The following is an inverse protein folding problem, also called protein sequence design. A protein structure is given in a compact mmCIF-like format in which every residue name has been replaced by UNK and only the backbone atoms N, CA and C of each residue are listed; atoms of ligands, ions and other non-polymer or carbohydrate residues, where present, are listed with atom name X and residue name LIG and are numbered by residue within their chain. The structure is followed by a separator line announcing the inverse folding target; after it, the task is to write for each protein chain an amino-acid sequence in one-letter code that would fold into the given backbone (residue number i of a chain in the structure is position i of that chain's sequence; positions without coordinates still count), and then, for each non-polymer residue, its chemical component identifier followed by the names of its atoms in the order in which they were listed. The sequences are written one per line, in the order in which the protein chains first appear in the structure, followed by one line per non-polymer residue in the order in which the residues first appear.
data_IF_359396312921
#
_entry.id   IF_359396312921
#
_cell.length_a   1.000
_cell.length_b   1.000
_cell.length_c   1.000
_cell.angle_alpha   90.00
_cell.angle_beta   90.00
_cell.angle_gamma   90.00
#
_symmetry.space_group_name_H-M   'P 1'
#
loop_
_entity.id
_entity.type
_entity.pdbx_description
1 polymer ?
#
# COMPACT_ATOMS: atom_id res chain seq x y z
N UNK A 1 28.29 1.37 -16.63
CA UNK A 1 27.08 2.05 -16.49
C UNK A 1 26.66 2.00 -18.02
N UNK A 2 25.53 1.93 -17.87
CA UNK A 2 24.59 1.54 -19.47
C UNK A 2 22.91 1.04 -19.24
N UNK A 3 22.67 2.01 -18.57
CA UNK A 3 21.32 1.60 -18.63
C UNK A 3 21.14 2.79 -19.65
N UNK A 4 20.45 2.83 -20.97
CA UNK A 4 20.27 4.05 -21.79
C UNK A 4 18.95 4.55 -22.24
N UNK A 5 18.09 4.18 -20.75
CA UNK A 5 16.84 5.14 -20.78
C UNK A 5 17.28 5.79 -19.50
N UNK A 6 17.81 5.68 -18.90
CA UNK A 6 18.36 6.69 -17.45
C UNK A 6 18.46 7.72 -18.24
N UNK A 7 17.78 9.26 -17.90
CA UNK A 7 18.11 10.14 -18.56
C UNK A 7 18.32 11.11 -17.28
N UNK A 8 17.91 11.07 -15.89
CA UNK A 8 18.46 11.72 -14.51
C UNK A 8 18.50 11.08 -13.25
N UNK A 9 19.53 11.43 -12.63
CA UNK A 9 19.74 10.08 -11.33
C UNK A 9 18.91 11.70 -10.12
N UNK A 10 17.88 11.23 -9.87
CA UNK A 10 17.86 11.78 -7.83
C UNK A 10 18.66 11.21 -6.63
N UNK A 11 19.34 11.63 -6.15
CA UNK A 11 20.21 11.29 -4.94
C UNK A 11 19.78 11.85 -3.79
N UNK A 12 19.37 10.75 -2.64
CA UNK A 12 18.44 11.31 -1.50
C UNK A 12 19.70 11.32 -0.13
N UNK A 13 20.55 11.55 -0.83
CA UNK A 13 21.98 11.62 -0.04
C UNK A 13 22.55 12.70 1.10
N UNK A 14 21.38 14.11 0.73
CA UNK A 14 22.10 15.41 1.52
C UNK A 14 22.60 15.41 2.89
N UNK A 15 22.49 14.42 3.53
CA UNK A 15 22.59 14.13 5.04
C UNK A 15 24.27 13.84 5.16
N UNK A 16 24.85 13.11 4.17
CA UNK A 16 25.52 11.88 4.33
C UNK A 16 27.08 12.75 3.30
N UNK A 17 28.09 12.95 4.58
CA UNK A 17 28.97 13.82 3.81
C UNK A 17 30.15 12.61 2.55
N UNK A 18 29.96 11.58 2.91
CA UNK A 18 30.71 10.78 2.17
C UNK A 18 30.53 10.54 0.73
N UNK A 19 29.84 10.65 0.04
CA UNK A 19 29.12 11.03 -0.92
C UNK A 19 29.96 12.23 -1.99
N UNK A 20 30.84 13.19 -1.05
CA UNK A 20 31.05 13.94 -1.82
C UNK A 20 32.08 13.44 -2.80
N UNK A 21 33.21 13.06 -2.26
CA UNK A 21 34.17 12.37 -3.19
C UNK A 21 33.62 11.44 -4.70
N UNK A 22 32.50 10.45 -4.04
CA UNK A 22 32.00 10.03 -5.19
C UNK A 22 31.19 10.90 -6.13
N UNK A 23 30.47 11.77 -6.03
CA UNK A 23 30.09 13.67 -6.84
C UNK A 23 31.16 14.13 -7.21
N UNK A 24 31.65 14.36 -7.01
CA UNK A 24 33.47 14.74 -7.44
C UNK A 24 34.02 14.51 -8.40
N UNK A 25 33.94 12.77 -8.74
CA UNK A 25 34.70 11.65 -9.37
C UNK A 25 33.76 11.94 -10.95
N UNK A 26 32.58 12.03 -10.61
CA UNK A 26 31.45 11.81 -11.33
C UNK A 26 30.76 12.96 -11.87
N UNK A 27 31.19 13.95 -11.66
CA UNK A 27 30.10 14.86 -12.18
C UNK A 27 31.22 15.94 -13.10
N UNK A 28 30.81 16.61 -14.27
CA UNK A 28 31.46 16.79 -14.81
C UNK A 28 30.69 17.97 -15.62
N UNK A 29 30.89 18.65 -16.21
CA UNK A 29 30.29 19.90 -17.01
C UNK A 29 28.69 19.47 -18.12
N UNK A 30 29.36 18.01 -18.88
CA UNK A 30 28.53 17.17 -19.21
C UNK A 30 27.37 16.16 -18.71
N UNK A 31 27.62 15.72 -17.23
CA UNK A 31 26.54 15.14 -16.26
C UNK A 31 26.15 15.93 -15.01
N UNK A 32 26.57 17.29 -15.23
CA UNK A 32 26.11 17.50 -13.66
C UNK A 32 24.52 17.94 -13.67
N UNK A 33 24.33 18.19 -15.09
CA UNK A 33 22.20 18.54 -15.28
C UNK A 33 21.82 17.46 -15.48
N UNK A 34 22.37 15.90 -15.17
CA UNK A 34 21.72 14.72 -15.08
C UNK A 34 21.71 13.60 -13.97
N UNK A 35 22.67 14.73 -13.22
CA UNK A 35 22.36 14.16 -11.27
C UNK A 35 21.76 15.42 -10.44
N UNK A 36 20.79 14.95 -9.90
CA UNK A 36 20.69 16.30 -8.41
C UNK A 36 20.50 15.74 -7.31
N UNK A 37 21.04 15.89 -6.60
CA UNK A 37 20.45 16.01 -4.88
C UNK A 37 19.63 16.47 -4.28
N UNK A 38 18.69 15.56 -3.37
CA UNK A 38 17.52 16.25 -2.84
C UNK A 38 17.43 16.37 -1.47
N UNK A 39 17.33 17.19 -1.18
CA UNK A 39 17.63 18.02 0.15
C UNK A 39 16.16 18.32 1.13
N UNK A 40 15.99 16.98 1.64
CA UNK A 40 15.27 16.85 2.97
C UNK A 40 15.42 17.23 4.14
N UNK A 41 16.84 17.44 4.36
CA UNK A 41 17.46 17.92 5.70
C UNK A 41 18.71 18.85 5.00
N UNK A 42 18.99 19.64 5.93
CA UNK A 42 20.13 20.70 5.47
C UNK A 42 21.49 19.88 4.97
N UNK A 43 21.74 20.01 4.02
CA UNK A 43 22.81 19.44 3.06
C UNK A 43 24.01 19.67 3.90
N UNK A 44 24.95 18.54 3.90
CA UNK A 44 26.50 18.14 4.57
C UNK A 44 27.03 19.19 3.74
N UNK A 45 28.36 19.62 4.02
CA UNK A 45 29.11 21.20 3.75
C UNK A 45 30.30 20.50 3.02
N UNK A 46 30.49 19.26 2.55
CA UNK A 46 31.43 18.50 1.83
C UNK A 46 30.44 18.33 0.53
N UNK A 47 29.41 18.05 1.14
CA UNK A 47 28.46 18.21 -0.69
C UNK A 47 28.23 19.03 -1.34
N UNK A 48 28.21 20.79 -0.19
CA UNK A 48 27.74 21.85 -0.88
C UNK A 48 28.94 22.25 -1.77
N UNK A 49 29.72 22.12 -1.66
CA UNK A 49 30.83 22.21 -1.94
C UNK A 49 31.12 21.54 -3.77
N UNK A 50 30.65 20.49 -3.97
CA UNK A 50 30.42 20.08 -5.21
C UNK A 50 29.81 20.71 -6.13
N UNK A 51 30.03 20.65 -7.53
CA UNK A 51 28.91 20.88 -8.86
C UNK A 51 27.88 20.27 -8.87
N UNK A 52 26.83 19.22 -7.99
CA UNK A 52 25.94 19.47 -8.37
C UNK A 52 24.84 19.92 -8.11
N UNK A 53 23.78 19.47 -9.09
CA UNK A 53 22.61 20.17 -9.11
C UNK A 53 21.66 19.89 -8.09
N UNK A 54 21.05 21.03 -6.89
CA UNK A 54 19.84 20.94 -5.90
C UNK A 54 18.78 21.30 -5.85
N UNK A 55 17.93 20.24 -5.49
CA UNK A 55 16.56 20.57 -5.21
C UNK A 55 16.26 20.41 -3.80
N UNK A 56 15.49 21.57 -3.22
CA UNK A 56 15.24 21.89 -1.70
C UNK A 56 13.41 21.53 -1.68
N UNK A 57 12.94 20.25 -0.92
CA UNK A 57 12.06 20.37 -0.89
C UNK A 57 11.26 20.30 0.81
N UNK A 58 12.18 20.90 2.00
CA UNK A 58 12.19 21.43 2.89
C UNK A 58 11.17 22.45 2.93
N UNK A 59 10.11 21.89 3.69
CA UNK A 59 8.73 23.09 4.11
C UNK A 59 7.65 22.71 3.02
N UNK A 60 8.17 22.25 1.59
CA UNK A 60 6.94 21.94 0.62
C UNK A 60 6.40 20.36 0.55
N UNK A 61 7.52 19.66 0.58
CA UNK A 61 7.38 18.23 0.66
C UNK A 61 7.24 17.51 2.04
N UNK A 62 8.74 17.91 2.53
CA UNK A 62 9.34 17.46 3.97
C UNK A 62 9.24 18.31 5.37
N UNK A 63 9.02 17.33 6.17
CA UNK A 63 8.59 18.37 7.48
C UNK A 63 10.66 18.60 7.73
N UNK A 64 10.41 20.08 8.41
CA UNK A 64 11.28 20.63 8.41
C UNK A 64 11.70 20.34 10.17
N UNK A 65 10.61 19.39 10.56
CA UNK A 65 11.16 19.02 12.18
C UNK A 65 11.77 17.78 11.89
N UNK A 66 12.41 17.61 12.79
CA UNK A 66 12.39 16.00 13.59
C UNK A 66 10.95 15.39 13.47
N UNK A 67 11.01 13.90 13.16
CA UNK A 67 9.73 13.29 13.92
C UNK A 67 10.31 13.18 15.42
N UNK A 68 9.88 13.34 16.13
CA UNK A 68 9.75 13.28 17.55
C UNK A 68 9.97 11.96 17.83
N UNK A 69 11.48 11.31 18.89
CA UNK A 69 10.80 9.92 19.24
C UNK A 69 9.83 9.61 19.86
N UNK A 70 8.76 8.86 19.28
CA UNK A 70 7.78 8.78 20.30
C UNK A 70 8.05 7.86 21.43
N UNK A 71 8.10 8.52 22.44
CA UNK A 71 8.48 8.44 23.73
C UNK A 71 7.13 7.37 24.06
N UNK A 72 7.87 6.37 24.45
CA UNK A 72 6.98 4.99 24.67
C UNK A 72 6.39 5.69 25.98
N UNK A 73 5.12 5.67 25.99
CA UNK A 73 4.20 6.09 26.93
C UNK A 73 4.25 4.32 27.71
N UNK A 74 5.16 5.01 28.80
CA UNK A 74 4.90 3.96 30.27
C UNK A 74 3.59 3.36 30.86
N UNK A 75 3.48 2.85 31.08
CA UNK A 75 1.66 2.46 31.82
C UNK A 75 1.42 3.53 32.66
N UNK A 76 -0.09 3.61 32.56
CA UNK A 76 -0.41 4.26 33.96
C UNK A 76 -0.26 3.92 35.18
N UNK A 77 0.22 5.03 36.19
CA UNK A 77 0.59 4.83 37.35
C UNK A 77 -0.19 5.04 38.04
N UNK A 78 -1.59 4.22 38.21
CA UNK A 78 -2.21 3.64 39.57
C UNK A 78 -2.21 2.52 40.18
N UNK A 79 -1.22 2.54 41.27
CA UNK A 79 -1.66 1.87 42.44
C UNK A 79 -0.85 1.95 43.86
N UNK A 80 -1.70 2.49 44.48
CA UNK A 80 -1.43 2.92 46.14
C UNK A 80 -0.18 2.13 46.92
N UNK A 81 0.62 2.99 47.57
CA UNK A 81 0.93 2.52 48.76
C UNK A 81 0.77 1.84 49.64
N UNK A 82 1.29 0.37 50.05
CA UNK A 82 1.82 -0.37 51.04
C UNK A 82 2.59 -0.89 51.17
N UNK A 83 4.04 -0.85 52.02
CA UNK A 83 4.36 -1.95 53.09
C UNK A 83 5.59 -2.85 52.64
N UNK A 84 6.85 -3.07 53.17
CA UNK A 84 7.44 -3.51 53.40
C UNK A 84 8.25 -4.73 52.82
N UNK A 85 9.45 -5.26 53.22
CA UNK A 85 10.43 -6.13 53.59
C UNK A 85 10.85 -7.51 52.35
N UNK A 86 11.88 -7.85 52.02
CA UNK A 86 13.29 -8.41 52.06
C UNK A 86 13.35 -9.23 50.40
N UNK A 87 14.68 -9.75 50.31
CA UNK A 87 15.13 -10.68 49.71
C UNK A 87 14.67 -10.87 48.50
N UNK A 88 15.91 -10.73 47.75
CA UNK A 88 17.01 -11.39 46.65
C UNK A 88 16.97 -12.60 46.67
N UNK A 89 17.62 -13.99 45.85
CA UNK A 89 17.83 -13.80 44.28
C UNK A 89 16.95 -14.50 43.49
N UNK A 90 17.28 -14.90 42.00
CA UNK A 90 17.86 -15.55 40.83
C UNK A 90 16.98 -15.59 39.34
N UNK A 91 17.52 -15.57 38.62
CA UNK A 91 16.65 -16.19 36.91
C UNK A 91 16.76 -17.47 37.02
N UNK A 92 16.02 -18.23 36.09
CA UNK A 92 16.28 -19.40 35.24
C UNK A 92 15.03 -19.60 34.23
N UNK A 93 15.05 -19.25 33.23
CA UNK A 93 15.82 -19.95 32.01
C UNK A 93 14.82 -21.46 31.38
N UNK A 94 14.68 -21.17 30.34
CA UNK A 94 13.92 -22.00 29.15
C UNK A 94 13.43 -23.52 29.06
N UNK A 95 12.74 -24.02 28.72
CA UNK A 95 12.34 -24.93 27.68
C UNK A 95 11.87 -26.20 28.53
N UNK A 96 10.71 -27.05 28.50
CA UNK A 96 10.79 -28.78 28.64
C UNK A 96 9.09 -28.70 28.14
N UNK A 97 8.95 -29.63 27.03
CA UNK A 97 7.73 -30.27 26.46
C UNK A 97 7.79 -32.07 27.51
N UNK A 98 6.66 -32.27 27.64
CA UNK A 98 6.09 -33.90 27.48
C UNK A 98 5.03 -34.14 28.57
N UNK A 99 4.10 -34.72 27.82
CA UNK A 99 3.29 -35.35 28.45
C UNK A 99 1.81 -35.63 29.75
N UNK A 100 0.65 -35.86 28.93
CA UNK A 100 -0.57 -35.89 30.15
C UNK A 100 -0.09 -36.72 30.86
N UNK A 101 -1.43 -37.21 31.86
CA UNK A 101 -2.67 -37.26 31.64
C UNK A 101 -3.94 -36.78 32.78
N UNK A 102 -4.85 -36.97 32.02
CA UNK A 102 -6.06 -37.19 33.06
C UNK A 102 -7.32 -35.96 34.15
N UNK A 103 -9.05 -35.92 33.23
CA UNK A 103 -9.52 -35.81 33.93
C UNK A 103 -9.80 -34.70 35.06
N UNK A 104 -11.26 -34.10 34.06
CA UNK A 104 -12.83 -33.67 34.96
C UNK A 104 -13.20 -32.62 34.12
N UNK A 105 -14.56 -32.35 34.20
CA UNK A 105 -15.61 -32.06 33.31
C UNK A 105 -15.87 -30.62 34.01
N UNK A 106 -15.76 -29.72 32.40
CA UNK A 106 -16.16 -27.78 33.04
C UNK A 106 -17.51 -27.74 33.17
N UNK A 107 -17.61 -27.14 34.62
CA UNK A 107 -19.09 -26.56 34.88
C UNK A 107 -19.86 -25.64 33.89
N UNK A 108 -21.15 -25.70 33.38
CA UNK A 108 -21.87 -24.90 32.57
C UNK A 108 -22.33 -23.59 33.50
N UNK A 109 -22.15 -23.06 33.16
CA UNK A 109 -23.21 -21.43 33.47
C UNK A 109 -23.49 -21.06 32.58
N UNK A 110 -25.04 -20.75 32.79
CA UNK A 110 -25.87 -20.23 31.86
C UNK A 110 -25.98 -18.97 32.07
N UNK A 111 -26.55 -18.46 30.63
CA UNK A 111 -26.86 -17.12 30.40
C UNK A 111 -27.58 -16.16 31.46
N UNK A 112 -27.15 -14.42 31.16
CA UNK A 112 -28.45 -14.27 30.19
C UNK A 112 -27.45 -12.98 29.23
N UNK A 113 -27.94 -13.50 27.90
CA UNK A 113 -27.99 -12.53 26.40
C UNK A 113 -29.05 -11.36 26.54
N UNK A 114 -27.86 -10.27 26.66
CA UNK A 114 -28.55 -8.98 27.04
C UNK A 114 -28.81 -8.29 25.82
N UNK A 115 -29.16 -7.62 25.39
CA UNK A 115 -29.34 -7.16 23.49
C UNK A 115 -28.71 -5.74 23.31
N UNK A 116 -27.26 -5.97 23.25
CA UNK A 116 -26.74 -4.63 23.26
C UNK A 116 -26.82 -4.05 22.22
N UNK A 117 -27.62 -3.04 22.13
CA UNK A 117 -28.20 -1.88 21.03
C UNK A 117 -26.79 -0.90 20.47
N UNK A 118 -26.47 -2.00 19.43
CA UNK A 118 -25.27 -1.60 18.66
C UNK A 118 -25.87 0.25 18.13
N UNK A 119 -25.46 1.03 19.17
CA UNK A 119 -25.06 2.63 18.37
C UNK A 119 -24.46 2.46 17.20
N UNK A 120 -24.65 2.39 16.42
CA UNK A 120 -23.90 2.44 14.99
C UNK A 120 -23.50 4.43 14.83
N UNK A 121 -21.77 4.39 15.00
CA UNK A 121 -21.66 5.56 15.23
C UNK A 121 -21.30 5.73 13.94
N UNK A 122 -22.31 7.06 13.08
CA UNK A 122 -22.55 7.60 12.43
C UNK A 122 -21.08 8.00 11.67
N UNK A 123 -20.33 7.19 10.53
CA UNK A 123 -19.30 7.40 10.23
C UNK A 123 -19.01 9.26 9.79
N UNK A 124 -18.08 9.54 10.31
CA UNK A 124 -17.62 11.28 9.82
C UNK A 124 -17.38 10.96 8.10
N UNK A 125 -17.81 11.72 7.49
CA UNK A 125 -17.54 11.65 5.84
C UNK A 125 -16.25 12.08 6.00
N UNK A 126 -15.13 11.13 5.65
CA UNK A 126 -13.58 11.69 4.98
C UNK A 126 -13.53 11.98 4.50
N UNK A 127 -12.56 13.49 4.58
CA UNK A 127 -12.35 13.99 3.28
C UNK A 127 -12.65 13.30 1.61
N UNK A 128 -12.51 14.03 0.65
CA UNK A 128 -12.37 13.66 -0.80
C UNK A 128 -10.84 13.01 -1.05
N UNK A 129 -10.24 12.05 -0.59
CA UNK A 129 -9.20 11.74 -1.10
C UNK A 129 -8.84 12.12 -2.52
N UNK A 130 -8.02 12.81 -2.76
CA UNK A 130 -7.15 13.65 -4.34
C UNK A 130 -5.80 12.14 -4.41
N UNK A 131 -6.12 11.65 -5.13
CA UNK A 131 -5.00 10.24 -5.29
C UNK A 131 -3.65 11.28 -5.99
N UNK A 132 -3.92 12.38 -7.24
CA UNK A 132 -3.37 12.91 -7.75
C UNK A 132 -4.02 13.76 -8.89
N UNK A 133 -2.99 14.03 -9.97
CA UNK A 133 -3.49 15.32 -10.86
C UNK A 133 -4.45 14.42 -11.49
N UNK A 134 -4.26 13.00 -11.83
CA UNK A 134 -5.25 12.27 -12.53
C UNK A 134 -6.43 11.94 -11.71
N UNK A 135 -6.49 12.34 -10.51
CA UNK A 135 -7.79 11.98 -9.93
C UNK A 135 -8.29 10.59 -9.92
N UNK A 136 -9.14 10.49 -9.38
CA UNK A 136 -10.03 8.86 -9.14
C UNK A 136 -10.53 8.37 -10.12
N UNK A 137 -10.43 7.08 -10.25
CA UNK A 137 -11.17 6.46 -11.34
C UNK A 137 -12.98 6.48 -11.25
N UNK A 138 -13.38 7.13 -12.56
CA UNK A 138 -14.63 6.52 -12.56
C UNK A 138 -15.31 5.79 -12.10
N UNK A 139 -16.15 5.75 -10.89
CA UNK A 139 -16.97 5.05 -10.16
C UNK A 139 -18.13 4.20 -11.08
N UNK A 140 -17.74 2.97 -10.89
CA UNK A 140 -18.35 1.93 -11.20
C UNK A 140 -19.47 1.51 -11.08
N UNK A 141 -20.96 1.35 -11.48
CA UNK A 141 -22.13 0.80 -10.57
C UNK A 141 -22.64 -0.67 -11.48
N UNK A 142 -21.79 -1.80 -10.96
CA UNK A 142 -21.75 -2.98 -10.58
C UNK A 142 -23.15 -3.84 -10.61
N UNK A 143 -23.68 -4.56 -11.25
CA UNK A 143 -24.87 -5.09 -10.78
C UNK A 143 -24.26 -6.70 -10.45
N UNK A 144 -24.78 -7.03 -9.44
CA UNK A 144 -23.72 -7.86 -8.82
C UNK A 144 -24.40 -9.28 -9.24
N UNK A 145 -25.46 -9.57 -9.48
CA UNK A 145 -25.88 -10.94 -10.33
C UNK A 145 -24.50 -11.09 -11.75
N UNK A 146 -24.23 -10.28 -12.33
CA UNK A 146 -23.94 -10.22 -13.66
C UNK A 146 -22.36 -10.28 -13.43
N UNK A 147 -22.16 -9.76 -12.67
CA UNK A 147 -20.58 -9.36 -11.58
C UNK A 147 -20.52 -10.86 -11.15
N UNK A 148 -20.89 -11.59 -10.40
CA UNK A 148 -20.75 -13.37 -10.07
C UNK A 148 -21.14 -14.15 -11.00
N UNK A 149 -21.84 -13.82 -12.31
CA UNK A 149 -21.79 -14.16 -13.65
C UNK A 149 -20.40 -14.85 -14.44
N UNK A 150 -19.88 -13.44 -14.45
CA UNK A 150 -18.52 -13.06 -14.65
C UNK A 150 -17.50 -13.63 -14.45
N UNK A 151 -17.51 -13.53 -13.03
CA UNK A 151 -16.23 -14.57 -12.31
C UNK A 151 -16.66 -15.89 -11.72
N UNK A 152 -17.55 -16.55 -12.19
CA UNK A 152 -17.69 -17.94 -12.55
C UNK A 152 -16.94 -18.72 -13.50
N UNK A 153 -16.61 -17.70 -14.88
CA UNK A 153 -15.97 -17.83 -16.12
C UNK A 153 -14.53 -18.51 -15.72
N UNK A 154 -14.25 -19.66 -16.11
CA UNK A 154 -13.11 -20.65 -15.64
C UNK A 154 -12.18 -20.95 -16.93
N UNK A 155 -10.81 -20.79 -16.96
CA UNK A 155 -10.41 -21.67 -18.16
C UNK A 155 -10.01 -20.63 -19.49
N UNK A 156 -10.50 -21.22 -20.60
CA UNK A 156 -10.55 -20.50 -21.81
C UNK A 156 -11.70 -20.38 -21.85
N UNK A 157 -12.74 -20.46 -20.98
CA UNK A 157 -14.26 -19.79 -20.79
C UNK A 157 -13.98 -17.70 -20.10
N UNK A 158 -12.65 -18.11 -19.46
CA UNK A 158 -12.49 -16.32 -19.29
C UNK A 158 -12.49 -15.75 -20.15
N UNK A 159 -13.30 -14.16 -20.39
CA UNK A 159 -13.39 -13.30 -21.26
C UNK A 159 -12.41 -12.38 -21.16
N UNK A 160 -11.55 -11.77 -22.23
CA UNK A 160 -10.62 -11.08 -22.43
C UNK A 160 -10.62 -9.84 -22.44
N UNK A 161 -10.35 -9.24 -21.66
CA UNK A 161 -10.40 -7.76 -20.76
C UNK A 161 -10.07 -7.27 -21.96
N UNK A 162 -8.92 -7.40 -22.39
CA UNK A 162 -8.55 -6.48 -23.58
C UNK A 162 -9.29 -6.43 -24.95
N UNK A 163 -10.10 -7.76 -25.11
CA UNK A 163 -10.44 -7.56 -26.75
C UNK A 163 -12.33 -6.76 -26.42
N UNK A 164 -12.44 -6.78 -24.81
CA UNK A 164 -13.93 -6.37 -25.04
C UNK A 164 -13.83 -4.89 -24.00
N UNK A 165 -12.71 -4.30 -23.99
CA UNK A 165 -12.99 -2.72 -23.28
C UNK A 165 -12.01 -2.15 -24.20
N UNK A 166 -10.96 -2.80 -24.90
CA UNK A 166 -10.04 -1.85 -25.98
C UNK A 166 -10.35 -1.96 -27.44
N UNK A 167 -11.11 -3.11 -27.49
CA UNK A 167 -11.32 -3.77 -29.01
C UNK A 167 -10.40 -4.78 -29.08
N UNK A 168 -10.30 -5.00 -30.76
CA UNK A 168 -9.92 -6.74 -31.12
C UNK A 168 -8.46 -6.76 -30.29
N UNK A 169 -8.16 -7.64 -29.67
CA UNK A 169 -6.39 -8.08 -28.61
C UNK A 169 -5.88 -8.24 -29.84
N UNK A 170 -4.50 -7.84 -29.44
CA UNK A 170 -3.75 -8.05 -30.30
C UNK A 170 -3.18 -9.39 -30.19
N UNK A 171 -3.36 -10.55 -29.04
CA UNK A 171 -2.87 -11.61 -29.68
C UNK A 171 -3.87 -12.40 -30.03
N UNK A 172 -4.59 -12.11 -30.74
CA UNK A 172 -5.66 -12.86 -31.80
C UNK A 172 -6.36 -14.33 -31.12
N UNK A 173 -5.57 -15.25 -32.04
CA UNK A 173 -5.12 -16.79 -32.05
C UNK A 173 -4.83 -16.92 -30.73
N UNK A 174 -3.31 -16.58 -30.27
CA UNK A 174 -2.91 -17.24 -29.25
C UNK A 174 -2.93 -16.73 -28.17
N UNK A 175 -4.26 -16.09 -27.59
CA UNK A 175 -4.97 -15.71 -26.98
C UNK A 175 -5.61 -16.59 -26.02
N UNK A 176 -5.41 -17.21 -25.32
CA UNK A 176 -5.96 -18.09 -23.79
C UNK A 176 -7.36 -17.74 -23.42
N UNK A 177 -7.82 -16.68 -23.92
CA UNK A 177 -8.74 -16.32 -23.80
C UNK A 177 -10.17 -16.07 -24.37
N UNK A 178 -11.83 -16.28 -23.88
CA UNK A 178 -12.79 -15.80 -24.85
C UNK A 178 -13.00 -14.79 -25.46
N UNK A 179 -13.18 -14.72 -26.86
CA UNK A 179 -12.76 -13.29 -27.74
C UNK A 179 -14.43 -13.46 -28.94
N UNK A 180 -15.02 -14.79 -28.64
CA UNK A 180 -16.52 -14.79 -29.53
C UNK A 180 -18.19 -14.66 -28.74
N UNK A 181 -17.58 -14.35 -27.38
CA UNK A 181 -18.68 -13.74 -26.72
C UNK A 181 -19.35 -12.37 -27.17
N UNK A 182 -20.92 -12.41 -26.98
CA UNK A 182 -21.67 -10.64 -27.18
C UNK A 182 -22.08 -10.44 -25.55
N UNK A 183 -20.81 -9.58 -24.90
CA UNK A 183 -21.43 -9.05 -23.20
C UNK A 183 -22.35 -8.43 -23.72
N UNK A 184 -23.30 -7.93 -22.82
CA UNK A 184 -24.58 -6.96 -22.95
C UNK A 184 -23.81 -5.56 -21.95
N UNK A 185 -24.45 -4.43 -21.95
CA UNK A 185 -23.81 -3.27 -21.30
C UNK A 185 -23.70 -3.61 -19.69
N UNK A 186 -24.03 -4.22 -19.05
CA UNK A 186 -24.38 -4.60 -17.64
C UNK A 186 -22.61 -5.80 -17.29
N UNK A 187 -22.45 -6.60 -18.08
CA UNK A 187 -21.54 -7.78 -18.41
C UNK A 187 -20.15 -6.56 -18.83
N UNK A 188 -19.81 -5.84 -19.45
CA UNK A 188 -19.16 -4.91 -19.70
C UNK A 188 -18.54 -4.13 -18.76
N UNK A 189 -19.32 -3.46 -17.66
CA UNK A 189 -19.62 -2.93 -16.52
C UNK A 189 -18.45 -3.68 -15.56
N UNK A 190 -19.35 -5.00 -15.46
CA UNK A 190 -18.64 -6.16 -14.68
C UNK A 190 -17.23 -6.52 -15.45
N UNK A 191 -16.91 -6.55 -16.29
CA UNK A 191 -15.60 -6.84 -16.73
C UNK A 191 -14.32 -5.65 -16.68
N UNK A 192 -14.95 -4.63 -16.68
CA UNK A 192 -14.24 -3.47 -16.53
C UNK A 192 -13.81 -3.18 -14.78
N UNK A 193 -15.20 -3.54 -14.29
CA UNK A 193 -15.09 -3.53 -12.46
C UNK A 193 -14.26 -4.63 -12.43
N UNK A 194 -13.36 -5.87 -12.61
CA UNK A 194 -13.00 -7.14 -12.55
C UNK A 194 -11.65 -6.69 -12.96
N UNK A 195 -11.45 -5.89 -14.32
CA UNK A 195 -10.07 -5.51 -14.36
C UNK A 195 -9.23 -4.56 -13.65
N UNK A 196 -10.46 -3.42 -13.20
CA UNK A 196 -9.86 -2.31 -12.31
C UNK A 196 -9.49 -2.90 -11.00
N UNK A 197 -10.01 -4.51 -10.63
CA UNK A 197 -9.06 -4.65 -8.90
C UNK A 197 -7.69 -5.39 -9.73
N UNK A 198 -7.31 -5.33 -10.87
CA UNK A 198 -5.47 -5.47 -11.14
C UNK A 198 -5.22 -4.17 -11.40
N UNK A 199 -4.00 -3.49 -10.55
CA UNK A 199 -3.42 -1.67 -10.54
C UNK A 199 -3.04 -2.13 -11.88
N UNK A 200 -2.83 -0.91 -12.02
CA UNK A 200 -2.07 -0.53 -13.44
C UNK A 200 -0.77 -0.47 -13.02
N UNK A 201 0.59 -0.76 -13.46
CA UNK A 201 1.71 -1.03 -13.85
C UNK A 201 2.25 0.73 -13.23
N UNK A 202 1.35 1.78 -14.00
CA UNK A 202 1.90 3.15 -13.75
C UNK A 202 1.44 3.71 -12.63
N UNK A 203 0.45 3.05 -12.41
CA UNK A 203 -0.62 4.37 -10.85
C UNK A 203 -0.79 5.31 -11.58
N UNK A 204 -0.87 6.01 -10.47
CA UNK A 204 -1.18 7.65 -10.66
C UNK A 204 -0.40 8.89 -12.29
N UNK A 205 0.70 7.85 -12.64
CA UNK A 205 1.08 8.77 -13.40
C UNK A 205 0.93 7.90 -14.78
N UNK A 206 -0.01 7.33 -14.76
CA UNK A 206 -0.53 6.20 -16.51
C UNK A 206 -1.36 7.86 -16.73
N UNK A 207 -0.66 7.69 -18.29
CA UNK A 207 -0.77 9.10 -19.36
C UNK A 207 -1.97 8.18 -20.24
N UNK A 208 -2.23 6.91 -20.14
CA UNK A 208 -2.71 6.57 -21.23
C UNK A 208 -4.68 6.40 -21.10
N UNK A 209 -5.21 7.21 -21.62
CA UNK A 209 -6.77 7.88 -21.67
C UNK A 209 -7.43 6.41 -21.54
N UNK A 210 -7.17 5.47 -22.34
CA UNK A 210 -8.05 4.32 -21.98
C UNK A 210 -7.80 3.29 -20.98
N UNK A 211 -7.01 3.37 -20.26
CA UNK A 211 -6.49 2.42 -19.56
C UNK A 211 -7.65 1.87 -18.40
N UNK A 212 -7.74 0.62 -19.00
CA UNK A 212 -8.44 -0.69 -18.22
C UNK A 212 -8.13 -0.68 -16.52
N UNK A 213 -7.34 -0.48 -16.07
CA UNK A 213 -6.44 -1.15 -14.95
C UNK A 213 -7.08 -0.07 -14.04
N UNK A 214 -7.08 -0.49 -12.68
CA UNK A 214 -7.19 0.51 -11.55
C UNK A 214 -5.69 1.37 -11.41
N UNK A 215 -5.84 2.56 -11.46
CA UNK A 215 -5.17 3.12 -10.55
C UNK A 215 -5.23 3.75 -9.23
N UNK A 216 -6.74 3.13 -8.24
CA UNK A 216 -6.86 2.73 -7.29
C UNK A 216 -7.62 1.81 -6.90
N UNK A 217 -7.53 1.56 -5.52
CA UNK A 217 -8.10 0.16 -4.96
C UNK A 217 -10.21 0.66 -5.20
N UNK A 218 -10.60 0.17 -6.23
CA UNK A 218 -12.14 0.10 -6.00
C UNK A 218 -12.37 -0.73 -5.12
N UNK A 219 -12.28 -1.24 -3.58
CA UNK A 219 -12.41 -2.04 -2.99
C UNK A 219 -12.77 -1.35 -1.54
N UNK A 220 -12.22 -0.16 -1.78
CA UNK A 220 -12.29 0.87 0.05
C UNK A 220 -13.84 1.22 0.42
N UNK A 221 -14.04 0.54 1.31
CA UNK A 221 -15.12 1.09 1.67
C UNK A 221 -15.52 1.15 3.49
N UNK A 222 -15.75 2.69 3.46
CA UNK A 222 -15.60 3.14 5.11
C UNK A 222 -14.51 3.45 5.74
N UNK A 223 -12.96 3.25 4.76
CA UNK A 223 -11.73 3.71 5.20
C UNK A 223 -11.49 1.84 5.55
N UNK A 224 -11.85 1.13 5.03
CA UNK A 224 -11.53 -0.28 5.05
C UNK A 224 -12.05 -0.84 3.74
N UNK A 225 -10.19 -1.63 3.37
CA UNK A 225 -10.50 -2.44 2.03
C UNK A 225 -10.96 -3.82 2.21
N UNK A 226 -11.87 -3.93 1.67
CA UNK A 226 -12.73 -5.39 2.01
C UNK A 226 -11.72 -6.42 0.88
N UNK A 227 -10.99 -6.08 -0.11
CA UNK A 227 -10.37 -7.37 -0.83
C UNK A 227 -9.00 -8.16 0.00
N UNK A 228 -9.44 -9.28 0.35
CA UNK A 228 -8.60 -10.09 1.43
C UNK A 228 -7.34 -10.12 1.03
N UNK A 229 -6.90 -10.09 -0.48
CA UNK A 229 -5.30 -10.26 -1.03
C UNK A 229 -5.54 -9.35 -2.14
N UNK A 230 -5.45 -7.46 -1.42
CA UNK A 230 -5.44 -7.10 -2.22
C UNK A 230 -4.08 -6.47 -2.96
N UNK A 231 -4.35 -6.10 -3.62
CA UNK A 231 -2.73 -6.19 -5.00
C UNK A 231 -2.12 -4.34 -4.64
N UNK A 232 -3.33 -3.83 -4.98
CA UNK A 232 -3.06 -2.14 -4.68
C UNK A 232 -1.95 -2.01 -3.36
N UNK A 233 -1.39 -0.95 -3.97
CA UNK A 233 -0.14 -0.53 -2.33
C UNK A 233 -0.88 0.11 -1.66
N UNK A 234 -0.04 0.60 -0.32
CA UNK A 234 -0.54 1.48 0.67
C UNK A 234 -1.18 3.39 -0.09
N UNK A 235 -0.30 3.67 -0.66
CA UNK A 235 -0.66 5.23 -1.57
C UNK A 235 -1.88 4.86 -2.52
N UNK A 236 -2.16 3.91 -2.91
CA UNK A 236 -3.22 3.45 -4.13
C UNK A 236 -4.34 3.32 -2.91
N UNK A 237 -4.61 4.06 -1.53
CA UNK A 237 -5.85 3.90 -0.87
C UNK A 237 -5.86 4.94 -0.16
N UNK A 238 -7.56 5.57 0.02
CA UNK A 238 -7.63 6.71 0.87
C UNK A 238 -6.71 6.82 2.00
N UNK A 239 -6.54 7.99 2.32
CA UNK A 239 -5.71 7.91 3.55
C UNK A 239 -6.19 7.64 4.80
N UNK A 240 -5.84 6.37 5.88
CA UNK A 240 -5.99 6.42 7.24
C UNK A 240 -6.93 4.48 6.60
N UNK A 241 -6.80 4.05 5.38
CA UNK A 241 -7.35 3.19 5.03
C UNK A 241 -6.77 1.86 5.82
N UNK A 242 -7.31 0.71 6.18
CA UNK A 242 -6.85 -0.05 6.48
C UNK A 242 -6.87 -1.36 5.81
N UNK A 243 -6.11 -2.20 5.07
CA UNK A 243 -6.19 -3.26 4.06
C UNK A 243 -5.44 -4.49 4.79
N UNK A 244 -6.04 -5.52 4.25
CA UNK A 244 -4.77 -6.52 4.11
C UNK A 244 -4.00 -6.52 2.91
N UNK A 245 -2.91 -6.12 3.35
CA UNK A 245 -2.00 -5.99 2.26
C UNK A 245 -1.22 -7.57 1.47
N UNK A 246 -1.01 -7.88 0.80
CA UNK A 246 0.34 -8.64 0.09
C UNK A 246 1.29 -8.59 0.47
N UNK A 247 1.86 -7.04 0.45
CA UNK A 247 3.20 -6.07 0.50
C UNK A 247 3.14 -5.64 1.78
N UNK A 248 4.16 -6.40 2.28
CA UNK A 248 4.65 -6.17 3.50
C UNK A 248 5.96 -5.11 3.49
N UNK A 249 5.80 -4.11 4.38
CA UNK A 249 6.83 -2.92 4.14
C UNK A 249 7.73 -2.35 2.84
N UNK A 250 6.78 -2.23 2.05
CA UNK A 250 6.96 -1.94 0.27
C UNK A 250 7.16 -3.16 -0.53
N UNK A 251 7.41 -4.04 -0.13
CA UNK A 251 7.65 -5.51 -0.69
C UNK A 251 6.47 -6.37 -1.34
N UNK A 252 6.90 -6.75 -2.39
CA UNK A 252 5.69 -8.06 -2.63
C UNK A 252 6.19 -9.47 -2.62
N UNK A 253 5.19 -10.11 -1.42
CA UNK A 253 5.32 -11.22 -1.87
C UNK A 253 5.55 -11.91 -2.70
N UNK A 254 7.11 -12.69 -2.85
CA UNK A 254 7.19 -13.48 -4.15
C UNK A 254 6.28 -14.72 -3.59
#
# INVERSE_FOLDING_TARGET
MGNLNCRHVLLGVSHDPSYAQFLDDVLDDNTKDLVTVLEGVPMARELSKTMVNKINYTNTLFRSDRVGKVAASGPPSGLVTVGSTENVPAAISYAGVTSAPAVSPPPTLKLPLAPRQTNVPKTAKQPPWNPGARGLDSPLKVNQSVLDNIKKRTGSSKLCNNHYLRGPCAKKDTCGFEHNYKPNAEEKVAISFLARLNPCTNGQECDIADCIYGHHCPSTVNGQCTHPYCKFRPDEHPAGTKYKSTYRNGEAYN
#
